data_IF_017950110752
#
_entry.id   IF_017950110752
#
_cell.length_a   1.000
_cell.length_b   1.000
_cell.length_c   1.000
_cell.angle_alpha   90.00
_cell.angle_beta   90.00
_cell.angle_gamma   90.00
#
_symmetry.space_group_name_H-M   'P 1'
#
loop_
_entity.id
_entity.type
_entity.pdbx_description
1 polymer ?
#
# COMPACT_ATOMS: atom_id res chain seq x y z
N UNK A 1 8.04 7.48 6.46
CA UNK A 1 7.42 7.30 7.07
C UNK A 1 8.46 5.83 7.96
N UNK A 2 7.48 5.45 8.91
CA UNK A 2 8.30 4.29 10.00
C UNK A 2 7.08 3.20 9.47
N UNK A 3 7.28 2.10 9.16
CA UNK A 3 6.52 0.92 9.73
C UNK A 3 6.53 0.52 11.27
N UNK A 4 5.55 0.61 12.21
CA UNK A 4 5.85 0.01 13.57
C UNK A 4 5.78 -1.16 13.27
N UNK A 5 4.40 -2.03 12.97
CA UNK A 5 3.55 -3.01 13.37
C UNK A 5 2.75 -3.78 12.18
N UNK A 6 3.14 -4.72 11.87
CA UNK A 6 1.73 -5.22 11.40
C UNK A 6 0.93 -6.76 12.29
N UNK A 7 0.08 -6.88 11.93
CA UNK A 7 -1.26 -7.83 12.65
C UNK A 7 -2.19 -8.15 11.93
N UNK A 8 -2.13 -9.68 11.81
CA UNK A 8 -3.31 -9.91 11.10
C UNK A 8 -4.60 -9.97 12.31
N UNK A 9 -5.76 -9.89 11.82
CA UNK A 9 -6.97 -10.39 12.56
C UNK A 9 -8.36 -10.11 11.99
N UNK A 10 -9.66 -10.45 12.38
CA UNK A 10 -10.68 -10.45 11.83
C UNK A 10 -11.01 -8.81 12.47
N UNK A 11 -10.45 -7.91 13.73
CA UNK A 11 -10.67 -6.65 13.77
C UNK A 11 -12.68 -6.33 14.20
N UNK A 12 -13.33 -7.60 14.50
CA UNK A 12 -14.62 -6.85 14.61
C UNK A 12 -15.25 -5.76 14.89
N UNK A 13 -14.25 -4.93 15.90
CA UNK A 13 -14.87 -3.28 16.28
C UNK A 13 -14.75 -2.64 14.99
N UNK A 14 -14.05 -2.90 13.82
CA UNK A 14 -14.23 -2.14 12.56
C UNK A 14 -15.44 -2.20 11.71
N UNK A 15 -16.13 -2.90 12.00
CA UNK A 15 -17.54 -3.31 11.11
C UNK A 15 -18.18 -2.13 11.49
N UNK A 16 -18.19 -1.32 12.72
CA UNK A 16 -18.79 -0.30 12.91
C UNK A 16 -18.45 1.16 12.63
N UNK A 17 -17.06 1.07 11.91
CA UNK A 17 -16.20 2.23 11.27
C UNK A 17 -16.33 2.38 9.69
N UNK A 18 -16.35 1.21 8.99
CA UNK A 18 -16.18 0.60 7.72
C UNK A 18 -17.52 -0.68 7.47
N UNK A 19 -18.47 -0.48 6.66
CA UNK A 19 -19.88 -1.25 7.06
C UNK A 19 -19.27 -1.88 5.52
N UNK A 20 -18.40 -1.65 4.61
CA UNK A 20 -18.23 -2.20 3.37
C UNK A 20 -16.73 -2.96 3.19
N UNK A 21 -16.55 -3.09 5.09
CA UNK A 21 -15.90 -4.92 5.14
C UNK A 21 -16.46 -5.54 5.43
N UNK A 22 -16.33 -6.74 4.43
CA UNK A 22 -17.00 -8.16 4.36
C UNK A 22 -17.06 -8.73 6.04
N UNK A 23 -18.07 -9.37 5.90
CA UNK A 23 -18.10 -10.43 7.21
C UNK A 23 -16.96 -11.38 7.10
N UNK A 24 -16.63 -11.83 8.03
CA UNK A 24 -15.57 -12.86 8.35
C UNK A 24 -14.61 -12.92 7.05
N UNK A 25 -13.96 -11.96 6.60
CA UNK A 25 -13.01 -11.43 6.05
C UNK A 25 -11.56 -11.03 6.95
N UNK A 26 -10.72 -11.55 6.45
CA UNK A 26 -9.39 -11.59 7.61
C UNK A 26 -9.31 -9.85 7.04
N UNK A 27 -8.11 -9.65 7.70
CA UNK A 27 -7.55 -8.48 7.85
C UNK A 27 -6.03 -8.13 7.75
N UNK A 28 -5.21 -7.33 7.75
CA UNK A 28 -4.24 -6.78 8.09
C UNK A 28 -4.82 -5.22 8.62
N UNK A 29 -3.53 -4.82 9.54
CA UNK A 29 -3.59 -3.81 10.26
C UNK A 29 -2.19 -3.87 10.89
N UNK A 30 -1.59 -2.28 10.13
CA UNK A 30 -0.46 -1.70 9.81
C UNK A 30 -0.57 -0.25 10.75
N UNK A 31 0.59 -0.20 11.55
CA UNK A 31 0.95 0.76 12.24
C UNK A 31 1.67 1.87 11.56
N UNK A 32 1.53 2.94 11.98
CA UNK A 32 2.41 3.81 11.12
C UNK A 32 2.59 4.99 11.65
N UNK A 33 3.77 4.93 11.90
CA UNK A 33 4.25 6.28 12.72
C UNK A 33 4.90 7.34 11.32
N UNK A 34 4.71 8.84 11.76
CA UNK A 34 5.07 9.80 10.52
C UNK A 34 6.47 10.32 11.61
N UNK A 35 7.28 10.47 10.94
CA UNK A 35 8.73 11.16 11.50
C UNK A 35 8.61 12.54 11.14
N UNK A 36 8.46 13.04 10.35
CA UNK A 36 8.70 14.45 10.03
C UNK A 36 7.33 15.39 10.45
N UNK A 37 7.26 16.55 10.66
CA UNK A 37 6.34 17.66 11.71
C UNK A 37 5.07 17.67 10.52
N UNK A 38 3.70 18.12 10.75
CA UNK A 38 2.53 17.93 9.76
C UNK A 38 3.15 19.07 8.45
N UNK A 39 3.87 20.13 8.91
CA UNK A 39 4.11 21.12 7.45
C UNK A 39 4.69 20.46 6.26
N UNK A 40 5.72 19.27 6.54
CA UNK A 40 6.69 18.36 5.42
C UNK A 40 5.47 17.84 5.20
N UNK A 41 5.02 16.86 5.77
CA UNK A 41 3.66 15.90 5.24
C UNK A 41 2.52 16.84 3.61
N UNK A 42 2.16 18.43 4.85
CA UNK A 42 1.04 18.65 3.89
C UNK A 42 1.99 19.60 2.81
N UNK A 43 2.68 19.94 2.49
CA UNK A 43 3.41 20.44 1.57
C UNK A 43 3.84 19.20 0.55
N UNK A 44 4.33 18.18 0.75
CA UNK A 44 5.31 17.55 -0.37
C UNK A 44 3.92 16.26 -0.98
N UNK A 45 2.62 16.49 -0.40
CA UNK A 45 1.71 15.63 -0.51
C UNK A 45 0.98 15.66 -1.71
N UNK A 46 1.37 16.84 -2.49
CA UNK A 46 0.66 16.88 -3.88
C UNK A 46 1.45 16.26 -4.70
N UNK A 47 2.87 16.68 -4.65
CA UNK A 47 3.66 15.54 -5.29
C UNK A 47 3.50 14.58 -5.15
N UNK A 48 3.40 13.89 -4.07
CA UNK A 48 2.92 12.41 -3.66
C UNK A 48 1.86 11.84 -4.21
N UNK A 49 0.95 12.56 -4.01
CA UNK A 49 -0.50 12.13 -4.98
C UNK A 49 -0.58 12.00 -6.47
N UNK A 50 0.33 13.07 -7.34
CA UNK A 50 0.49 13.35 -8.45
C UNK A 50 1.56 11.63 -9.13
N UNK A 51 2.40 11.25 -8.77
CA UNK A 51 3.38 10.10 -8.59
C UNK A 51 2.96 8.82 -8.42
N UNK A 52 1.62 8.79 -7.35
CA UNK A 52 0.58 7.93 -7.41
C UNK A 52 0.14 7.38 -8.10
N UNK A 53 -0.52 8.93 -8.84
CA UNK A 53 -1.69 8.79 -9.88
C UNK A 53 -1.12 7.95 -10.82
N UNK A 54 -0.08 8.67 -11.45
CA UNK A 54 0.62 8.00 -12.73
C UNK A 54 1.47 6.79 -12.41
N UNK A 55 1.99 6.19 -11.49
CA UNK A 55 2.04 4.58 -11.19
C UNK A 55 0.78 3.77 -11.00
N UNK A 56 0.12 4.47 -10.36
CA UNK A 56 -1.16 3.48 -10.21
C UNK A 56 -2.37 4.49 -10.78
N UNK A 57 -2.74 4.33 -12.05
CA UNK A 57 -4.02 4.92 -12.49
C UNK A 57 -5.42 4.66 -11.86
N UNK A 58 -5.73 3.57 -11.83
CA UNK A 58 -6.89 2.60 -11.53
C UNK A 58 -7.21 3.76 -9.87
N UNK A 59 -6.42 4.12 -8.82
CA UNK A 59 -6.39 4.72 -7.75
C UNK A 59 -7.85 6.13 -7.80
N UNK A 60 -8.01 6.23 -9.26
CA UNK A 60 -8.62 7.18 -9.39
C UNK A 60 -10.56 6.67 -9.32
N UNK A 61 -10.66 5.32 -9.86
CA UNK A 61 -11.92 4.52 -9.43
C UNK A 61 -12.38 4.22 -8.00
N UNK A 62 -11.41 4.30 -7.40
CA UNK A 62 -11.17 4.04 -6.01
C UNK A 62 -12.96 4.64 -5.20
N UNK A 63 -13.33 4.44 -4.23
CA UNK A 63 -14.60 4.65 -3.80
C UNK A 63 -14.13 5.29 -2.24
N UNK A 64 -13.98 6.46 -1.93
CA UNK A 64 -13.56 6.77 -0.47
C UNK A 64 -14.69 7.66 0.02
N UNK A 65 -15.02 6.83 1.36
CA UNK A 65 -15.90 7.39 1.38
C UNK A 65 -15.48 7.78 3.47
N UNK A 66 -16.07 9.29 3.85
CA UNK A 66 -15.43 10.11 5.19
C UNK A 66 -15.99 8.96 5.63
N UNK A 67 -15.91 8.64 7.58
CA UNK A 67 -16.79 8.49 8.64
C UNK A 67 -17.32 9.84 8.54
N UNK A 68 -18.64 9.92 9.69
CA UNK A 68 -19.76 10.91 9.65
C UNK A 68 -19.37 12.55 10.45
N UNK A 69 -17.70 12.30 10.96
CA UNK A 69 -17.16 13.26 11.20
C UNK A 69 -16.20 13.97 11.31
N UNK A 70 -16.25 14.77 10.16
CA UNK A 70 -14.66 15.92 10.06
C UNK A 70 -15.26 16.85 8.79
N UNK A 71 -14.73 18.49 9.72
CA UNK A 71 -14.70 19.39 9.68
C UNK A 71 -14.05 20.35 8.25
N UNK A 72 -14.35 20.02 7.07
CA UNK A 72 -13.90 20.34 5.75
C UNK A 72 -13.30 22.24 6.05
N UNK A 73 -12.14 21.87 6.19
CA UNK A 73 -11.64 23.71 6.43
C UNK A 73 -10.52 23.71 4.76
N UNK A 74 -10.69 23.46 3.80
CA UNK A 74 -9.48 23.93 2.94
C UNK A 74 -9.75 24.30 1.57
N UNK A 75 -8.64 25.03 1.12
CA UNK A 75 -8.51 25.95 -0.05
C UNK A 75 -8.13 25.08 -1.21
N UNK A 76 -7.67 23.87 -1.29
CA UNK A 76 -6.90 23.44 -2.47
C UNK A 76 -8.35 22.48 -3.13
N UNK A 77 -9.09 22.67 -4.28
CA UNK A 77 -9.54 21.73 -4.86
C UNK A 77 -8.99 20.25 -6.05
N UNK A 78 -8.50 19.65 -5.14
CA UNK A 78 -7.98 18.65 -6.07
C UNK A 78 -9.06 17.24 -6.89
N UNK A 79 -10.48 18.22 -6.89
CA UNK A 79 -10.63 17.44 -7.73
C UNK A 79 -10.84 17.61 -9.03
N UNK A 80 -9.82 18.53 -9.58
CA UNK A 80 -9.81 18.60 -10.69
C UNK A 80 -8.37 17.45 -11.33
N UNK A 81 -7.50 16.62 -10.41
CA UNK A 81 -6.67 15.95 -10.72
C UNK A 81 -7.43 14.30 -10.82
N UNK A 82 -8.78 14.37 -10.61
CA UNK A 82 -9.54 13.24 -10.95
C UNK A 82 -9.60 12.08 -10.05
N UNK A 83 -9.08 12.16 -9.00
CA UNK A 83 -9.16 11.38 -7.76
C UNK A 83 -10.22 11.83 -6.82
N UNK A 84 -11.14 10.43 -6.67
CA UNK A 84 -12.22 10.57 -5.47
C UNK A 84 -11.42 10.50 -4.10
N UNK A 85 -10.99 10.22 -3.97
CA UNK A 85 -9.51 10.60 -2.66
C UNK A 85 -10.18 11.73 -1.98
N UNK A 86 -11.01 11.76 -0.81
CA UNK A 86 -11.18 12.81 -0.28
C UNK A 86 -9.83 13.32 0.85
N UNK A 87 -9.16 14.55 0.75
CA UNK A 87 -8.24 15.60 1.51
C UNK A 87 -8.87 16.21 2.52
N UNK A 88 -8.09 15.57 3.78
CA UNK A 88 -8.62 16.31 5.43
C UNK A 88 -7.66 17.55 5.50
N UNK A 89 -6.48 17.19 4.80
CA UNK A 89 -5.09 18.07 4.63
C UNK A 89 -4.52 18.27 5.97
N UNK A 90 -4.68 17.01 6.57
CA UNK A 90 -3.25 16.44 7.85
C UNK A 90 -2.81 15.56 6.93
N UNK A 91 -1.81 15.41 8.13
CA UNK A 91 -0.55 14.14 7.82
C UNK A 91 -1.41 12.78 7.31
N UNK A 92 -2.82 12.58 7.99
CA UNK A 92 -4.00 11.51 7.78
C UNK A 92 -4.24 11.27 5.95
N UNK A 93 -3.61 12.12 5.56
CA UNK A 93 -3.68 12.68 3.73
C UNK A 93 -2.49 11.58 3.59
N UNK A 94 -1.56 11.62 3.65
CA UNK A 94 -0.30 10.97 3.24
C UNK A 94 -0.23 9.32 3.84
N UNK A 95 -0.99 9.41 5.12
CA UNK A 95 -1.58 7.51 5.56
C UNK A 95 -2.26 7.06 4.65
N UNK A 96 -3.31 7.83 4.25
CA UNK A 96 -4.59 7.45 3.63
C UNK A 96 -4.21 6.96 2.49
N UNK A 97 -3.22 7.62 1.44
CA UNK A 97 -2.73 7.30 0.28
C UNK A 97 -1.92 6.01 -0.03
N UNK A 98 -1.33 6.02 1.73
CA UNK A 98 -0.44 4.48 1.61
C UNK A 98 -1.86 3.11 1.94
N UNK A 99 -2.84 3.45 1.83
CA UNK A 99 -4.12 2.62 2.30
C UNK A 99 -4.56 2.34 0.87
N UNK A 100 -5.03 3.98 -0.07
CA UNK A 100 -5.02 3.48 -1.21
C UNK A 100 -4.30 2.58 -2.31
N UNK A 101 -2.60 2.14 -1.60
CA UNK A 101 -1.52 1.98 -3.00
C UNK A 101 -1.85 0.74 -2.21
N UNK A 102 -1.88 0.30 -1.08
CA UNK A 102 -1.91 -1.11 -0.04
C UNK A 102 -3.27 -1.78 -1.10
N UNK A 103 -4.52 -1.64 -0.85
CA UNK A 103 -5.21 -1.55 -2.06
C UNK A 103 -4.76 -1.78 -3.44
N UNK A 104 -5.16 -0.88 -4.02
CA UNK A 104 -4.39 -0.81 -5.37
C UNK A 104 -3.11 -2.41 -5.81
N UNK A 105 -2.26 -2.28 -5.42
CA UNK A 105 -0.91 -3.80 -5.21
C UNK A 105 -1.86 -5.03 -5.20
N UNK A 106 -2.75 -4.93 -3.93
CA UNK A 106 -2.98 -6.10 -3.38
C UNK A 106 -4.04 -6.75 -4.43
N UNK A 107 -5.23 -5.97 -4.79
CA UNK A 107 -6.30 -6.02 -6.03
C UNK A 107 -5.87 -6.59 -7.24
N UNK A 108 -4.63 -6.10 -7.03
CA UNK A 108 -3.63 -6.59 -8.94
C UNK A 108 -3.31 -7.66 -8.73
N UNK A 109 -2.64 -8.02 -7.90
CA UNK A 109 -2.06 -9.77 -7.18
C UNK A 109 -2.59 -10.50 -6.75
N UNK A 110 -3.95 -10.45 -5.94
CA UNK A 110 -4.55 -11.44 -5.38
C UNK A 110 -6.28 -11.22 -6.10
N UNK A 111 -6.26 -10.84 -7.27
CA UNK A 111 -7.30 -10.40 -8.74
C UNK A 111 -8.86 -10.02 -7.57
N UNK A 112 -8.88 -9.51 -6.50
CA UNK A 112 -9.97 -9.04 -6.13
C UNK A 112 -10.31 -8.31 -6.72
N UNK A 113 -11.79 -8.42 -7.19
CA UNK A 113 -12.90 -7.46 -7.79
C UNK A 113 -12.62 -6.11 -7.04
N UNK A 114 -13.02 -6.23 -5.69
CA UNK A 114 -12.93 -5.34 -4.70
C UNK A 114 -12.46 -5.68 -3.52
N UNK A 115 -11.53 -4.32 -2.76
CA UNK A 115 -11.25 -4.84 -1.22
C UNK A 115 -11.25 -3.13 -0.70
N UNK A 116 -11.54 -3.46 0.73
CA UNK A 116 -11.68 -2.14 1.85
C UNK A 116 -10.63 -1.88 2.48
N UNK A 117 -10.57 -0.80 2.78
CA UNK A 117 -9.70 -0.20 4.07
C UNK A 117 -10.11 0.80 5.05
N UNK A 118 -9.19 1.35 5.97
CA UNK A 118 -9.79 1.98 6.52
C UNK A 118 -8.53 2.75 7.29
N UNK A 119 -8.29 3.97 7.49
CA UNK A 119 -7.06 4.64 8.16
C UNK A 119 -8.29 5.47 9.47
N UNK A 120 -6.85 5.45 10.66
CA UNK A 120 -7.41 5.28 11.75
C UNK A 120 -6.12 6.77 12.15
N UNK A 121 -6.53 7.48 12.50
CA UNK A 121 -5.42 8.33 13.66
C UNK A 121 -5.41 7.65 15.30
N UNK A 122 -4.40 7.75 16.00
CA UNK A 122 -4.86 7.97 17.80
C UNK A 122 -4.78 9.39 17.83
N UNK A 123 -5.55 9.25 18.79
CA UNK A 123 -5.42 10.62 19.45
C UNK A 123 -4.01 11.44 20.31
N UNK A 124 -3.15 9.70 20.73
CA UNK A 124 -1.85 10.20 21.23
C UNK A 124 -1.41 9.02 21.30
N UNK A 125 -0.31 8.78 20.88
CA UNK A 125 0.69 10.11 19.97
C UNK A 125 -0.29 10.54 18.52
N UNK A 126 -0.22 12.25 18.26
CA UNK A 126 -0.88 12.33 17.37
C UNK A 126 -0.36 11.98 15.42
N UNK A 127 1.21 12.10 15.75
CA UNK A 127 1.57 10.84 14.74
C UNK A 127 1.63 9.50 14.49
N UNK A 128 0.96 8.74 15.53
CA UNK A 128 0.50 7.51 14.65
C UNK A 128 -1.07 7.00 14.09
N UNK A 129 -0.87 6.23 13.31
CA UNK A 129 -1.76 5.82 12.64
C UNK A 129 -2.03 4.42 12.34
N UNK A 130 -2.78 4.07 12.42
CA UNK A 130 -3.57 2.27 11.68
C UNK A 130 -4.15 1.98 10.72
N UNK A 131 -3.52 1.51 9.65
CA UNK A 131 -4.05 1.42 8.54
C UNK A 131 -4.40 0.00 8.34
N UNK A 132 -6.01 -0.50 8.33
CA UNK A 132 -6.67 -1.53 7.66
C UNK A 132 -7.19 -2.22 6.44
N UNK A 133 -6.59 -2.84 6.27
CA UNK A 133 -6.49 -3.44 4.90
C UNK A 133 -7.39 -4.89 4.91
N UNK A 134 -8.59 -4.89 4.20
CA UNK A 134 -9.22 -6.11 3.78
C UNK A 134 -8.61 -7.39 2.55
N UNK A 135 -8.33 -8.46 3.47
CA UNK A 135 -7.49 -9.54 2.49
C UNK A 135 -7.67 -10.79 2.84
N UNK A 136 -7.92 -11.58 1.39
CA UNK A 136 -7.68 -13.25 1.37
C UNK A 136 -6.40 -13.49 1.53
N UNK A 137 -5.46 -13.13 1.36
CA UNK A 137 -4.53 -13.03 1.41
C UNK A 137 -3.37 -12.52 2.41
N UNK A 138 -2.82 -12.91 3.31
CA UNK A 138 -2.10 -11.94 4.45
C UNK A 138 -1.28 -11.86 4.19
N UNK A 139 -0.32 -12.53 3.35
CA UNK A 139 0.84 -12.49 3.34
C UNK A 139 0.97 -11.07 1.83
N UNK A 140 -0.02 -11.43 1.48
CA UNK A 140 0.36 -10.58 0.02
C UNK A 140 -0.41 -9.28 0.22
N UNK A 141 -1.19 -9.09 1.13
CA UNK A 141 -1.75 -7.71 1.52
C UNK A 141 -0.25 -7.03 2.67
N UNK A 142 0.55 -8.17 3.20
CA UNK A 142 1.50 -7.53 4.08
C UNK A 142 2.32 -7.29 3.37
N UNK A 143 3.21 -7.90 2.07
CA UNK A 143 3.57 -7.18 1.39
C UNK A 143 2.98 -6.09 0.72
N UNK A 144 1.81 -5.94 0.29
CA UNK A 144 1.29 -4.81 -0.46
C UNK A 144 1.38 -3.38 0.35
N UNK A 145 1.30 -3.63 1.98
CA UNK A 145 1.79 -2.37 3.02
C UNK A 145 2.80 -2.19 2.97
N UNK A 146 4.12 -3.01 2.93
CA UNK A 146 5.18 -2.87 3.06
C UNK A 146 5.78 -2.02 1.82
N UNK A 147 5.16 -2.95 0.57
CA UNK A 147 5.78 -1.75 -0.48
C UNK A 147 5.13 -0.26 -0.44
N UNK A 148 3.67 -0.25 -0.43
CA UNK A 148 3.34 0.85 -0.12
C UNK A 148 3.66 1.96 0.74
N UNK A 149 4.45 1.41 1.92
CA UNK A 149 4.91 2.83 2.99
C UNK A 149 6.54 3.33 2.03
N UNK A 150 6.89 2.14 1.33
CA UNK A 150 8.57 2.02 0.97
C UNK A 150 8.50 3.23 -0.01
N UNK A 151 7.46 3.28 -0.76
CA UNK A 151 7.31 3.67 -2.41
C UNK A 151 7.02 5.46 -2.01
N UNK A 152 6.32 5.36 -0.81
CA UNK A 152 5.96 6.68 -0.75
C UNK A 152 6.67 7.43 0.20
N UNK A 153 7.12 6.62 1.00
CA UNK A 153 8.42 7.17 1.89
C UNK A 153 10.03 7.91 0.90
N UNK A 154 9.90 6.40 0.14
CA UNK A 154 11.18 7.33 -1.38
C UNK A 154 10.72 8.38 -2.21
N UNK A 155 9.09 8.31 -2.45
CA UNK A 155 9.07 9.58 -3.41
C UNK A 155 8.76 11.24 -2.59
N UNK A 156 8.54 10.72 -0.76
CA UNK A 156 7.92 12.03 0.07
C UNK A 156 9.53 11.95 0.44
N UNK A 157 10.94 11.46 0.62
CA UNK A 157 12.36 11.75 0.21
C UNK A 157 12.84 12.59 -0.53
N UNK A 158 12.46 12.29 -1.44
CA UNK A 158 13.10 12.42 -2.88
C UNK A 158 14.18 11.17 -3.53
N UNK A 159 14.21 10.48 -2.88
CA UNK A 159 15.23 9.30 -2.99
C UNK A 159 14.63 8.44 -4.70
N UNK A 160 16.16 8.86 -5.56
CA UNK A 160 15.89 7.93 -6.52
C UNK A 160 16.35 6.61 -6.46
N UNK A 161 15.50 5.58 -6.49
CA UNK A 161 15.35 4.25 -6.16
C UNK A 161 16.40 3.48 -7.18
N UNK A 162 16.63 2.57 -7.21
CA UNK A 162 17.25 1.29 -8.53
C UNK A 162 16.38 0.40 -8.39
N UNK A 163 15.33 0.81 -8.38
CA UNK A 163 14.10 -0.20 -8.58
C UNK A 163 12.35 0.36 -8.86
N UNK A 164 11.58 -0.06 -10.16
CA UNK A 164 10.55 0.32 -10.64
C UNK A 164 8.91 -0.87 -9.87
N UNK A 165 8.46 0.25 -9.44
CA UNK A 165 6.78 -0.36 -9.26
C UNK A 165 6.64 -1.41 -9.63
N UNK A 166 6.48 -1.06 -11.28
CA UNK A 166 6.32 -1.84 -12.21
C UNK A 166 6.80 -3.41 -12.55
N UNK A 167 8.31 -3.20 -11.91
CA UNK A 167 8.77 -4.28 -12.51
C UNK A 167 8.47 -5.48 -10.72
N UNK A 168 8.70 -4.70 -9.96
CA UNK A 168 8.05 -5.43 -8.49
C UNK A 168 6.75 -5.99 -8.85
N UNK A 169 6.14 -5.52 -9.02
CA UNK A 169 4.42 -5.98 -9.17
C UNK A 169 4.72 -7.02 -10.27
N UNK A 170 5.17 -7.03 -11.25
CA UNK A 170 5.43 -7.64 -12.85
C UNK A 170 5.65 -9.27 -12.08
N UNK A 171 6.87 -8.74 -11.61
CA UNK A 171 7.70 -10.20 -10.74
C UNK A 171 6.73 -11.26 -9.77
N UNK A 172 5.87 -10.23 -9.11
CA UNK A 172 5.21 -10.92 -8.22
C UNK A 172 3.75 -10.93 -8.79
N UNK A 173 3.14 -11.18 -9.82
CA UNK A 173 2.60 -11.45 -10.52
C UNK A 173 2.43 -12.75 -10.71
N UNK A 174 3.80 -12.82 -12.01
CA UNK A 174 4.10 -14.33 -12.28
C UNK A 174 4.52 -15.29 -11.15
N UNK A 175 5.32 -15.22 -9.79
CA UNK A 175 5.20 -15.83 -8.98
C UNK A 175 3.87 -16.19 -8.24
N UNK A 176 2.74 -15.59 -8.49
CA UNK A 176 1.68 -15.46 -8.21
C UNK A 176 0.72 -16.88 -8.25
N UNK A 177 1.18 -16.83 -10.08
CA UNK A 177 0.54 -17.57 -11.23
C UNK A 177 0.98 -18.45 -11.08
N UNK A 178 2.61 -18.86 -11.21
CA UNK A 178 3.51 -19.89 -11.54
C UNK A 178 3.77 -21.26 -10.43
N UNK A 179 4.17 -22.18 -10.80
CA UNK A 179 4.88 -22.86 -9.54
C UNK A 179 6.45 -23.32 -9.47
N UNK A 180 7.11 -22.54 -10.74
CA UNK A 180 8.06 -22.54 -11.15
C UNK A 180 8.82 -21.13 -10.96
N UNK A 181 10.06 -21.61 -9.76
CA UNK A 181 10.59 -19.89 -8.91
C UNK A 181 11.78 -19.93 -9.28
N UNK A 182 12.50 -20.92 -10.24
CA UNK A 182 14.11 -21.00 -10.99
C UNK A 182 14.51 -19.12 -11.03
N UNK A 183 15.46 -18.47 -11.06
CA UNK A 183 15.81 -17.34 -11.32
C UNK A 183 15.97 -17.41 -13.18
N UNK A 184 16.28 -18.43 -13.53
CA UNK A 184 16.32 -18.73 -14.97
C UNK A 184 15.30 -18.67 -15.57
N UNK A 185 14.17 -19.46 -14.87
CA UNK A 185 12.28 -19.66 -15.45
C UNK A 185 11.67 -17.84 -15.50
N UNK A 186 12.07 -17.46 -14.30
CA UNK A 186 11.30 -16.22 -14.28
C UNK A 186 12.38 -14.90 -14.92
N UNK A 187 12.97 -15.24 -15.38
CA UNK A 187 13.88 -14.55 -15.91
C UNK A 187 13.22 -14.31 -17.44
N UNK A 188 13.16 -15.49 -18.00
CA UNK A 188 13.16 -15.91 -19.36
C UNK A 188 11.56 -15.74 -19.45
N UNK A 189 10.24 -15.84 -18.55
CA UNK A 189 9.18 -15.11 -18.48
C UNK A 189 8.91 -13.84 -18.65
N UNK A 190 9.83 -13.38 -17.52
CA UNK A 190 9.45 -11.80 -17.93
C UNK A 190 10.57 -10.98 -19.00
N UNK A 191 11.28 -11.90 -19.56
CA UNK A 191 12.29 -11.20 -20.88
C UNK A 191 13.49 -10.24 -20.20
N UNK A 192 13.62 -10.41 -19.24
CA UNK A 192 14.66 -9.94 -18.26
C UNK A 192 16.08 -10.39 -18.34
N UNK A 193 16.85 -9.41 -18.18
CA UNK A 193 18.07 -10.30 -17.53
C UNK A 193 18.29 -10.37 -16.04
N UNK A 194 18.88 -11.89 -15.91
CA UNK A 194 19.04 -12.24 -14.78
C UNK A 194 19.62 -11.50 -13.69
N UNK A 195 20.57 -10.36 -13.76
CA UNK A 195 20.55 -9.45 -12.75
C UNK A 195 19.80 -8.69 -11.90
N UNK A 196 18.79 -8.40 -13.14
CA UNK A 196 17.69 -7.21 -12.96
C UNK A 196 16.31 -8.46 -11.84
N UNK A 197 16.07 -9.35 -12.71
CA UNK A 197 15.51 -10.67 -11.80
C UNK A 197 15.94 -11.42 -10.50
N UNK A 198 17.02 -11.01 -10.27
CA UNK A 198 17.72 -11.68 -9.06
C UNK A 198 17.62 -10.27 -7.87
N UNK A 199 17.59 -8.92 -8.46
CA UNK A 199 17.50 -7.52 -7.62
C UNK A 199 16.14 -7.78 -7.17
N UNK A 200 15.50 -7.80 -8.01
CA UNK A 200 13.77 -7.38 -7.52
C UNK A 200 13.57 -9.05 -6.69
N UNK A 201 13.61 -10.09 -7.07
CA UNK A 201 13.78 -10.96 -6.50
C UNK A 201 14.06 -10.64 -5.06
N UNK A 202 14.87 -10.15 -4.64
CA UNK A 202 15.37 -10.09 -3.29
C UNK A 202 14.82 -8.62 -2.67
N UNK A 203 14.50 -7.81 -3.23
CA UNK A 203 13.40 -6.68 -2.82
C UNK A 203 12.00 -7.29 -2.56
N UNK A 204 11.48 -8.24 -3.24
CA UNK A 204 10.90 -9.03 -2.74
C UNK A 204 10.37 -9.61 -1.47
N UNK A 205 11.37 -10.07 -1.63
CA UNK A 205 12.06 -10.92 -0.11
C UNK A 205 12.21 -10.20 1.28
N UNK A 206 12.77 -8.98 0.94
CA UNK A 206 12.89 -7.68 1.89
C UNK A 206 11.48 -7.58 2.40
N UNK A 207 10.45 -6.94 1.39
CA UNK A 207 8.93 -6.56 1.79
C UNK A 207 8.44 -7.61 1.73
N UNK A 208 8.57 -8.81 2.64
CA UNK A 208 7.82 -10.38 2.78
C UNK A 208 6.86 -10.66 2.10
N UNK A 209 7.23 -10.62 0.74
CA UNK A 209 6.90 -11.43 -0.60
C UNK A 209 6.90 -12.78 -0.04
N UNK A 210 5.52 -13.52 -0.05
CA UNK A 210 5.78 -14.97 0.07
C UNK A 210 6.53 -15.44 -0.92
N UNK A 211 7.69 -15.76 -1.15
CA UNK A 211 8.41 -16.92 -1.92
C UNK A 211 8.61 -18.58 -1.68
N UNK A 212 8.07 -19.27 -2.36
CA UNK A 212 7.57 -20.55 -1.90
C UNK A 212 9.20 -21.15 -1.18
N UNK A 213 10.29 -21.00 -1.85
CA UNK A 213 11.55 -21.73 -1.59
C UNK A 213 12.47 -21.25 -0.23
N UNK A 214 11.84 -20.29 0.09
CA UNK A 214 12.45 -19.92 1.88
C UNK A 214 11.90 -20.74 2.69
N UNK A 215 10.12 -21.25 2.31
CA UNK A 215 9.78 -21.95 3.06
C UNK A 215 10.44 -23.74 3.23
N UNK A 216 10.71 -24.03 2.09
CA UNK A 216 11.83 -25.23 2.07
C UNK A 216 13.13 -25.37 2.49
N UNK A 217 13.38 -24.07 3.68
CA UNK A 217 14.79 -24.21 3.85
C UNK A 217 14.67 -23.89 5.42
N UNK A 218 13.17 -23.50 6.47
CA UNK A 218 13.04 -23.65 7.78
C UNK A 218 12.22 -24.93 7.99
#
# INVERSE_FOLDING_TARGET
MKLVKILEGNFEELKKLNTNFKADTQRIRVTIDTIHEKPYYINKFPDLLFKTLQMFPNIRHHHCHQGEQVYSNRDFDIRQLGAPIQIVGDVIDTVHLVEHISLEIQCQLDELDECSGLTCNYWEPENRFDVFIECRNPEIATFSCHLAVLLSTDILEGIESDWQVDDIIDIAKIITKTNEYSLHTLAKMLKWPKKKTLQNMKLLEQLYFPLPWLRSAA
#
